data_IF_377676373163
#
_entry.id   IF_377676373163
#
_cell.length_a   1.000
_cell.length_b   1.000
_cell.length_c   1.000
_cell.angle_alpha   90.00
_cell.angle_beta   90.00
_cell.angle_gamma   90.00
#
_symmetry.space_group_name_H-M   'P 1'
#
loop_
_entity.id
_entity.type
_entity.pdbx_description
1 polymer ?
#
# COMPACT_ATOMS: atom_id res chain seq x y z
N UNK A 1 -13.31 28.98 -8.28
CA UNK A 1 -12.09 29.25 -7.92
C UNK A 1 -11.25 29.31 -9.47
N UNK A 2 -10.60 30.31 -9.91
CA UNK A 2 -9.36 30.00 -10.46
C UNK A 2 -8.14 29.47 -10.89
N UNK A 3 -7.91 28.39 -11.54
CA UNK A 3 -6.93 27.17 -11.43
C UNK A 3 -5.75 27.93 -11.51
N UNK A 4 -4.64 27.68 -10.87
CA UNK A 4 -3.65 28.22 -10.70
C UNK A 4 -3.00 27.54 -11.71
N UNK A 5 -2.13 28.39 -12.64
CA UNK A 5 -1.43 27.84 -13.96
C UNK A 5 0.01 27.50 -13.23
N UNK A 6 0.82 26.66 -13.19
CA UNK A 6 2.12 25.66 -12.44
C UNK A 6 3.22 25.47 -14.09
N UNK A 7 4.20 26.14 -13.53
CA UNK A 7 5.32 26.53 -15.05
C UNK A 7 5.77 25.05 -14.92
N UNK A 8 6.81 24.51 -15.40
CA UNK A 8 7.23 22.94 -15.67
C UNK A 8 8.33 22.99 -14.32
N UNK A 9 8.86 24.14 -13.09
CA UNK A 9 9.59 23.72 -12.41
C UNK A 9 9.01 23.62 -11.14
N UNK A 10 7.58 23.82 -11.26
CA UNK A 10 6.36 24.14 -9.93
C UNK A 10 6.40 22.77 -9.84
N UNK A 11 6.01 21.97 -10.58
CA UNK A 11 5.59 20.57 -9.84
C UNK A 11 5.69 19.24 -9.31
N UNK A 12 5.65 18.66 -8.77
CA UNK A 12 6.18 17.33 -8.41
C UNK A 12 7.41 17.10 -9.05
N UNK A 13 8.60 16.63 -9.08
CA UNK A 13 9.64 16.12 -9.15
C UNK A 13 9.00 14.60 -9.85
N UNK A 14 9.56 13.94 -10.62
CA UNK A 14 8.82 12.43 -11.18
C UNK A 14 9.16 11.17 -9.74
N UNK A 15 10.32 11.68 -9.13
CA UNK A 15 10.86 10.70 -8.27
C UNK A 15 10.10 10.98 -6.50
N UNK A 16 9.50 12.27 -6.65
CA UNK A 16 8.65 12.63 -5.58
C UNK A 16 6.88 12.01 -5.96
N UNK A 17 6.72 11.99 -7.15
CA UNK A 17 5.51 11.24 -7.43
C UNK A 17 5.22 9.86 -7.37
N UNK A 18 6.39 9.24 -7.51
CA UNK A 18 6.71 7.82 -7.43
C UNK A 18 7.03 7.66 -5.58
N UNK A 19 7.75 7.90 -4.98
CA UNK A 19 7.91 7.85 -3.82
C UNK A 19 6.33 8.15 -3.04
N UNK A 20 5.63 9.31 -3.33
CA UNK A 20 4.05 9.50 -2.92
C UNK A 20 3.21 8.24 -3.17
N UNK A 21 3.19 7.99 -4.38
CA UNK A 21 2.41 6.66 -5.04
C UNK A 21 2.93 5.03 -4.10
N UNK A 22 4.25 4.95 -3.65
CA UNK A 22 4.93 4.12 -2.94
C UNK A 22 4.57 4.40 -1.13
N UNK A 23 4.28 5.27 -0.57
CA UNK A 23 3.91 5.85 0.49
C UNK A 23 5.53 5.92 1.00
N UNK A 24 6.57 6.40 0.48
CA UNK A 24 7.92 6.39 1.04
C UNK A 24 8.33 7.43 1.30
N UNK A 25 7.76 8.71 1.14
CA UNK A 25 7.75 10.10 1.63
C UNK A 25 7.67 10.19 3.00
N UNK A 26 8.34 10.65 3.86
CA UNK A 26 8.27 11.21 5.48
C UNK A 26 7.25 12.23 5.39
N UNK A 27 6.76 11.86 6.65
CA UNK A 27 5.76 12.52 6.64
C UNK A 27 5.14 14.31 6.46
N UNK A 28 6.62 14.94 6.60
CA UNK A 28 6.20 16.51 6.21
C UNK A 28 6.30 16.92 4.68
N UNK A 29 6.97 15.52 3.89
CA UNK A 29 6.80 15.53 2.62
C UNK A 29 5.56 15.20 1.84
N UNK A 30 5.19 14.12 2.56
CA UNK A 30 3.90 13.96 2.23
C UNK A 30 2.85 14.92 2.13
N UNK A 31 2.86 16.04 3.46
CA UNK A 31 1.80 16.70 3.41
C UNK A 31 1.88 17.57 2.31
N UNK A 32 3.36 18.18 1.93
CA UNK A 32 3.39 19.12 1.26
C UNK A 32 3.11 18.56 -0.57
N UNK A 33 3.32 17.36 -0.70
CA UNK A 33 2.64 16.80 -2.03
C UNK A 33 1.26 16.66 -2.13
N UNK A 34 0.71 15.97 -0.41
CA UNK A 34 -1.01 16.15 -0.71
C UNK A 34 -1.70 17.25 -1.07
N UNK A 35 -0.97 18.26 -0.55
CA UNK A 35 -1.49 19.95 -0.71
C UNK A 35 -1.21 20.43 -2.15
N UNK A 36 -0.43 19.66 -2.70
CA UNK A 36 0.35 20.33 -4.23
C UNK A 36 -0.90 19.54 -4.72
N UNK A 37 -1.11 18.45 -4.75
CA UNK A 37 -2.14 17.87 -5.72
C UNK A 37 -3.40 18.09 -5.56
N UNK A 38 -3.70 18.92 -4.39
CA UNK A 38 -5.31 18.84 -4.32
C UNK A 38 -5.07 20.84 -5.42
N UNK A 39 -4.24 21.51 -5.55
CA UNK A 39 -4.16 22.43 -6.28
C UNK A 39 -3.46 22.25 -7.77
N UNK A 40 -3.01 20.72 -8.13
CA UNK A 40 -2.33 20.90 -9.52
C UNK A 40 -2.79 19.92 -10.08
N UNK A 41 -3.54 19.67 -10.61
CA UNK A 41 -4.32 18.30 -11.91
C UNK A 41 -3.35 17.39 -12.68
N UNK A 42 -2.03 18.06 -13.13
CA UNK A 42 -1.22 17.79 -13.82
C UNK A 42 -0.80 16.45 -12.64
N UNK A 43 -0.08 16.68 -11.91
CA UNK A 43 0.53 15.71 -10.75
C UNK A 43 -0.49 14.87 -10.11
N UNK A 44 -1.95 15.58 -10.40
CA UNK A 44 -2.95 14.28 -9.47
C UNK A 44 -2.63 13.70 -10.80
N UNK A 45 -2.86 13.97 -11.77
CA UNK A 45 -3.34 12.59 -13.46
C UNK A 45 -1.85 12.08 -13.59
N UNK A 46 -0.67 12.16 -13.39
CA UNK A 46 0.92 11.24 -12.97
C UNK A 46 0.57 10.57 -11.84
N UNK A 47 -0.04 10.92 -10.54
CA UNK A 47 -0.43 10.32 -9.45
C UNK A 47 -1.21 8.49 -9.98
N UNK A 48 -2.11 9.02 -10.50
CA UNK A 48 -3.25 8.14 -11.06
C UNK A 48 -2.85 7.22 -12.26
N UNK A 49 -2.28 7.58 -13.36
CA UNK A 49 -1.17 6.99 -14.21
C UNK A 49 -0.85 5.73 -13.12
N UNK A 50 0.27 6.37 -12.01
CA UNK A 50 0.94 5.40 -11.65
C UNK A 50 0.42 4.01 -10.90
N UNK A 51 -0.66 4.61 -10.07
CA UNK A 51 -1.40 3.87 -9.37
C UNK A 51 -2.30 2.82 -9.93
N UNK A 52 -2.29 3.26 -11.32
CA UNK A 52 -3.21 2.13 -12.59
C UNK A 52 -1.87 1.51 -12.95
N UNK A 53 -1.13 2.00 -13.06
CA UNK A 53 0.04 0.93 -13.68
C UNK A 53 0.29 -0.54 -12.40
N UNK A 54 0.75 0.14 -11.29
CA UNK A 54 1.09 -0.82 -10.38
C UNK A 54 -0.30 -1.61 -10.42
N UNK A 55 -1.70 -1.17 -9.93
CA UNK A 55 -2.78 -1.81 -9.81
C UNK A 55 -3.09 -3.09 -11.26
N UNK A 56 -2.20 -2.18 -12.19
CA UNK A 56 -2.54 -3.53 -13.61
C UNK A 56 -1.14 -5.22 -13.12
N UNK A 57 -0.17 -4.51 -12.54
CA UNK A 57 0.96 -5.76 -12.36
C UNK A 57 0.29 -6.42 -11.21
N UNK A 58 -0.15 -5.72 -10.42
CA UNK A 58 -0.92 -6.68 -8.94
C UNK A 58 -2.14 -7.77 -9.55
N UNK A 59 -3.11 -6.90 -10.70
CA UNK A 59 -4.21 -7.81 -11.15
C UNK A 59 -3.88 -8.97 -12.32
N UNK A 60 -2.68 -8.46 -12.88
CA UNK A 60 -2.31 -9.89 -13.61
C UNK A 60 -1.57 -10.66 -13.31
N UNK A 61 -2.66 -12.23 -13.44
CA UNK A 61 -2.70 -13.27 -13.11
C UNK A 61 -1.04 -13.49 -13.42
N UNK A 62 -0.42 -13.50 -12.32
CA UNK A 62 1.44 -13.77 -12.66
C UNK A 62 1.19 -15.39 -11.48
N UNK A 63 0.57 -15.96 -12.23
CA UNK A 63 0.19 -17.54 -12.02
C UNK A 63 1.82 -17.95 -11.63
N UNK A 64 2.81 -17.62 -12.89
CA UNK A 64 4.38 -18.17 -12.67
C UNK A 64 5.07 -17.16 -11.79
N UNK A 65 4.73 -16.57 -10.68
CA UNK A 65 5.56 -15.99 -9.99
C UNK A 65 4.08 -16.60 -8.67
N UNK A 66 5.02 -17.01 -7.59
CA UNK A 66 4.34 -17.61 -6.54
C UNK A 66 5.73 -17.91 -5.52
N UNK A 67 5.18 -17.64 -4.42
CA UNK A 67 5.97 -17.77 -3.21
C UNK A 67 6.32 -19.37 -3.17
N UNK A 68 7.66 -19.86 -2.53
CA UNK A 68 7.44 -21.36 -2.52
C UNK A 68 6.47 -21.84 -1.12
N UNK A 69 5.97 -22.81 -1.87
CA UNK A 69 4.90 -23.34 -0.57
C UNK A 69 5.88 -23.95 0.66
N UNK A 70 6.90 -24.47 1.00
CA UNK A 70 7.34 -24.36 2.32
C UNK A 70 7.64 -22.72 3.41
N UNK A 71 7.47 -22.01 2.10
CA UNK A 71 7.17 -20.37 2.90
C UNK A 71 5.93 -20.17 3.47
N UNK A 72 4.99 -20.60 2.43
CA UNK A 72 3.43 -20.53 2.57
C UNK A 72 3.44 -21.27 4.02
N UNK A 73 3.68 -22.18 4.32
CA UNK A 73 3.01 -23.32 5.21
C UNK A 73 3.92 -22.20 6.49
N UNK A 74 5.29 -22.17 6.41
CA UNK A 74 5.90 -21.50 7.71
C UNK A 74 4.94 -20.34 7.92
N UNK A 75 4.68 -19.15 7.03
CA UNK A 75 3.86 -18.29 7.34
C UNK A 75 2.53 -18.33 8.04
N UNK A 76 1.96 -19.49 7.37
CA UNK A 76 0.47 -20.12 8.04
C UNK A 76 0.55 -20.68 9.56
N UNK A 77 1.61 -21.30 9.79
CA UNK A 77 1.84 -21.18 10.97
C UNK A 77 2.67 -20.25 12.41
N UNK A 78 2.74 -19.52 12.10
CA UNK A 78 3.50 -18.25 12.83
C UNK A 78 1.96 -17.66 13.57
N UNK A 79 1.96 -16.99 14.33
CA UNK A 79 0.88 -16.62 15.41
C UNK A 79 1.06 -15.26 15.38
N UNK A 80 0.11 -14.39 16.00
CA UNK A 80 0.26 -12.97 15.29
C UNK A 80 1.08 -12.58 16.52
N UNK A 81 1.64 -12.77 17.71
CA UNK A 81 2.69 -12.86 18.91
C UNK A 81 4.36 -12.68 18.15
N UNK A 82 4.67 -14.08 17.33
CA UNK A 82 5.48 -13.56 16.67
C UNK A 82 6.34 -12.50 15.79
N UNK A 83 5.27 -11.75 15.01
CA UNK A 83 5.13 -10.72 14.54
C UNK A 83 5.77 -8.88 14.51
N UNK A 84 5.61 -9.30 16.44
CA UNK A 84 6.39 -7.94 17.25
C UNK A 84 7.83 -7.78 17.27
N UNK A 85 8.70 -9.01 16.63
CA UNK A 85 9.86 -8.52 16.81
C UNK A 85 10.90 -8.31 15.75
N UNK A 86 10.45 -7.46 14.48
CA UNK A 86 10.90 -6.85 13.52
C UNK A 86 10.82 -5.42 13.03
N UNK A 87 11.21 -4.57 14.10
CA UNK A 87 10.49 -2.88 13.56
C UNK A 87 11.58 -1.75 14.80
N UNK A 88 13.13 -1.87 15.28
CA UNK A 88 13.87 -1.11 15.66
C UNK A 88 14.95 -0.86 15.14
N UNK A 89 14.89 -0.21 14.19
CA UNK A 89 15.71 0.77 13.54
C UNK A 89 16.20 1.92 14.77
N UNK A 90 17.60 2.26 15.07
CA UNK A 90 17.17 3.42 16.15
C UNK A 90 17.45 4.70 15.42
N UNK A 91 16.40 5.43 15.31
CA UNK A 91 16.15 6.48 15.38
C UNK A 91 15.69 7.72 16.31
N UNK A 92 15.81 8.67 16.43
CA UNK A 92 15.86 9.52 17.73
C UNK A 92 14.33 10.27 18.14
N UNK A 93 13.65 9.18 18.86
CA UNK A 93 12.46 9.44 19.79
C UNK A 93 11.34 10.88 19.28
N UNK A 94 10.23 10.10 18.76
CA UNK A 94 9.15 11.46 18.81
C UNK A 94 8.20 10.23 19.37
N UNK A 95 7.19 11.14 20.50
CA UNK A 95 6.46 10.49 21.17
C UNK A 95 5.02 9.80 20.36
N UNK A 96 4.51 8.61 20.95
CA UNK A 96 3.46 7.51 20.33
C UNK A 96 2.44 8.52 20.45
N UNK A 97 1.74 8.02 19.18
CA UNK A 97 0.17 7.95 19.01
C UNK A 97 -0.59 6.70 18.91
N UNK A 98 -1.00 5.98 19.84
CA UNK A 98 -2.10 5.02 19.54
C UNK A 98 -3.02 5.30 18.68
N UNK A 99 -2.87 4.50 17.58
CA UNK A 99 -3.80 4.73 16.35
C UNK A 99 -4.16 2.76 16.57
N UNK A 100 -4.28 2.20 17.44
CA UNK A 100 -5.21 1.01 16.86
C UNK A 100 -6.89 0.90 16.54
N UNK A 101 -6.31 1.12 15.44
CA UNK A 101 -7.74 1.19 14.41
C UNK A 101 -8.10 -0.24 13.59
N UNK A 102 -8.98 -0.67 14.74
CA UNK A 102 -10.51 -1.29 13.66
C UNK A 102 -9.98 -1.99 12.47
N UNK A 103 -9.26 -2.55 11.75
CA UNK A 103 -9.23 -3.75 10.92
C UNK A 103 -9.39 -5.02 11.09
N UNK A 104 -9.68 -5.68 12.19
CA UNK A 104 -9.27 -6.54 12.81
C UNK A 104 -10.62 -8.02 12.26
N UNK A 105 -11.71 -7.75 11.76
CA UNK A 105 -13.11 -8.55 11.79
C UNK A 105 -13.15 -9.10 10.50
N UNK A 106 -12.20 -9.14 9.19
CA UNK A 106 -12.84 -9.30 8.47
C UNK A 106 -11.72 -10.33 7.29
N UNK A 107 -10.92 -10.92 7.55
CA UNK A 107 -10.07 -12.04 6.88
C UNK A 107 -10.41 -13.11 7.13
N UNK A 108 -11.14 -13.50 8.27
CA UNK A 108 -11.20 -15.14 8.73
C UNK A 108 -12.38 -15.30 7.58
N UNK A 109 -13.46 -14.59 7.40
CA UNK A 109 -14.78 -14.71 6.78
C UNK A 109 -14.81 -15.61 5.58
N UNK A 110 -14.05 -14.11 4.89
CA UNK A 110 -13.82 -14.40 3.66
C UNK A 110 -12.97 -15.52 3.01
N UNK A 111 -12.07 -16.35 3.88
CA UNK A 111 -11.10 -17.30 3.94
C UNK A 111 -12.02 -18.44 3.74
N UNK A 112 -12.79 -18.69 4.60
CA UNK A 112 -13.74 -20.05 4.68
C UNK A 112 -14.84 -20.00 3.66
N UNK A 113 -15.31 -18.91 2.78
CA UNK A 113 -16.04 -18.86 1.59
C UNK A 113 -15.79 -19.41 0.57
N UNK A 114 -14.32 -18.82 0.26
CA UNK A 114 -13.71 -19.44 -1.14
C UNK A 114 -13.41 -20.74 -0.50
N UNK A 115 -13.16 -21.62 0.78
CA UNK A 115 -12.82 -22.96 0.68
C UNK A 115 -14.43 -24.25 0.44
N UNK A 116 -15.31 -23.22 0.46
CA UNK A 116 -16.66 -23.86 1.12
C UNK A 116 -16.93 -24.65 -0.56
N UNK A 117 -16.50 -23.45 -1.35
CA UNK A 117 -17.12 -23.36 -2.61
C UNK A 117 -16.29 -24.78 -3.54
N UNK A 118 -15.41 -25.16 -3.02
CA UNK A 118 -14.21 -25.97 -3.63
C UNK A 118 -14.84 -27.68 -3.77
N UNK A 119 -15.51 -27.50 -2.22
CA UNK A 119 -15.84 -28.91 -1.78
C UNK A 119 -17.43 -29.59 -2.29
N UNK A 120 -17.47 -28.61 -3.26
CA UNK A 120 -19.06 -28.91 -4.00
C UNK A 120 -18.84 -30.00 -5.07
N UNK A 121 -17.91 -29.77 -5.53
CA UNK A 121 -17.50 -30.58 -7.02
C UNK A 121 -17.02 -31.63 -7.01
N UNK A 122 -16.91 -32.23 -5.96
CA UNK A 122 -15.77 -33.58 -5.84
C UNK A 122 -16.98 -34.91 -5.29
N UNK A 123 -18.37 -34.60 -5.43
CA UNK A 123 -19.04 -36.08 -5.01
C UNK A 123 -20.25 -36.50 -6.31
#
# INVERSE_FOLDING_TARGET
MSKREFNSTDHLNPEAVAAFVDGELSDAAFRRAARHLEDCEECSAEVDAQRRAANRLRVVDNSSVHAPVSLVERLAGMCAEDLDGVGEAPGPRGRGRKLATDLGTNLGAALQSALGALKRRGE
#
